data_IF_623586859753
#
_entry.id   IF_623586859753
#
_cell.length_a   1.000
_cell.length_b   1.000
_cell.length_c   1.000
_cell.angle_alpha   90.00
_cell.angle_beta   90.00
_cell.angle_gamma   90.00
#
_symmetry.space_group_name_H-M   'P 1'
#
loop_
_entity.id
_entity.type
_entity.pdbx_description
1 polymer ?
#
# COMPACT_ATOMS: atom_id res chain seq x y z
N UNK A 1 -6.88 -0.87 -14.33
CA UNK A 1 -7.85 -0.53 -13.00
C UNK A 1 -7.70 -2.16 -12.26
N UNK A 2 -7.98 -3.39 -12.58
CA UNK A 2 -7.98 -3.97 -11.74
C UNK A 2 -7.01 -4.57 -12.10
N UNK A 3 -5.84 -5.01 -12.90
CA UNK A 3 -4.56 -5.53 -13.34
C UNK A 3 -3.30 -5.00 -12.09
N UNK A 4 -3.34 -3.69 -12.24
CA UNK A 4 -2.87 -3.19 -11.25
C UNK A 4 -3.08 -3.10 -9.63
N UNK A 5 -3.98 -3.60 -9.23
CA UNK A 5 -4.68 -4.03 -8.04
C UNK A 5 -4.53 -5.33 -7.79
N UNK A 6 -4.50 -6.31 -8.96
CA UNK A 6 -4.18 -7.77 -8.60
C UNK A 6 -3.47 -8.69 -7.93
N UNK A 7 -2.28 -7.80 -7.60
CA UNK A 7 -1.44 -8.40 -6.20
C UNK A 7 -2.62 -7.77 -4.81
N UNK A 8 -2.95 -6.79 -4.74
CA UNK A 8 -3.87 -7.00 -3.30
C UNK A 8 -4.58 -7.42 -3.48
N UNK A 9 -5.77 -7.59 -4.51
CA UNK A 9 -6.98 -8.25 -4.33
C UNK A 9 -6.56 -9.70 -4.20
N UNK A 10 -5.66 -10.50 -4.71
CA UNK A 10 -5.14 -11.88 -4.60
C UNK A 10 -5.07 -12.04 -3.26
N UNK A 11 -4.13 -11.31 -2.73
CA UNK A 11 -3.74 -11.52 -1.35
C UNK A 11 -5.04 -11.12 -0.34
N UNK A 12 -5.78 -10.57 -0.45
CA UNK A 12 -7.47 -10.66 0.33
C UNK A 12 -7.85 -12.35 0.35
N UNK A 13 -8.17 -12.89 -1.46
CA UNK A 13 -9.19 -14.01 -1.13
C UNK A 13 -8.03 -15.00 -0.17
N UNK A 14 -6.84 -14.79 -0.57
CA UNK A 14 -5.72 -15.67 -0.04
C UNK A 14 -5.83 -15.95 1.58
N UNK A 15 -6.00 -14.37 2.25
CA UNK A 15 -6.29 -14.36 3.71
C UNK A 15 -7.38 -14.82 3.90
N UNK A 16 -8.89 -14.90 2.85
CA UNK A 16 -10.15 -15.09 3.25
C UNK A 16 -9.78 -16.70 3.48
N UNK A 17 -9.20 -17.50 2.57
CA UNK A 17 -9.09 -18.54 2.26
C UNK A 17 -9.80 -19.11 1.54
N UNK A 18 -10.53 -18.62 0.65
CA UNK A 18 -11.26 -18.78 -0.76
C UNK A 18 -10.08 -19.29 -1.79
N UNK A 19 -8.89 -18.80 -1.65
CA UNK A 19 -7.57 -19.20 -2.63
C UNK A 19 -6.42 -19.75 -1.82
N UNK A 20 -6.26 -21.34 -2.30
CA UNK A 20 -5.58 -21.53 -1.51
C UNK A 20 -3.97 -22.21 -2.50
N UNK A 21 -4.26 -22.20 -3.57
CA UNK A 21 -3.21 -22.46 -5.02
C UNK A 21 -3.53 -21.80 -5.81
N UNK A 22 -2.71 -22.01 -7.17
CA UNK A 22 -2.64 -21.06 -8.26
C UNK A 22 -3.84 -21.37 -8.84
N UNK A 23 -3.72 -22.85 -9.01
CA UNK A 23 -5.27 -23.27 -9.88
C UNK A 23 -6.56 -22.25 -9.51
N UNK A 24 -6.48 -22.51 -7.82
CA UNK A 24 -7.79 -22.11 -7.59
C UNK A 24 -7.92 -20.25 -7.51
N UNK A 25 -6.97 -19.31 -7.61
CA UNK A 25 -6.68 -18.38 -8.53
C UNK A 25 -6.81 -17.87 -9.75
N UNK A 26 -6.48 -18.91 -10.79
CA UNK A 26 -6.83 -18.81 -12.40
C UNK A 26 -8.31 -18.80 -12.33
N UNK A 27 -9.10 -19.87 -11.46
CA UNK A 27 -10.60 -19.78 -11.48
C UNK A 27 -10.86 -18.69 -10.78
N UNK A 28 -10.86 -17.99 -9.68
CA UNK A 28 -11.03 -17.06 -9.08
C UNK A 28 -10.84 -15.70 -10.43
N UNK A 29 -10.24 -15.72 -10.82
CA UNK A 29 -9.98 -14.69 -11.64
C UNK A 29 -10.48 -14.85 -13.33
N UNK A 30 -11.34 -16.16 -13.32
CA UNK A 30 -12.38 -16.40 -14.39
C UNK A 30 -13.88 -15.61 -13.88
N UNK A 31 -14.28 -15.37 -12.44
CA UNK A 31 -15.01 -14.56 -12.07
C UNK A 31 -15.26 -13.03 -12.23
N UNK A 32 -14.00 -13.00 -12.65
CA UNK A 32 -13.96 -10.98 -13.05
C UNK A 32 -14.37 -10.46 -13.98
N UNK A 33 -14.40 -9.22 -13.75
CA UNK A 33 -14.76 -8.39 -15.18
C UNK A 33 -13.44 -8.09 -15.91
N UNK A 34 -12.42 -8.55 -15.65
CA UNK A 34 -11.32 -8.37 -16.09
C UNK A 34 -11.40 -9.59 -17.10
N UNK A 35 -11.37 -10.68 -16.57
CA UNK A 35 -11.61 -12.30 -17.72
C UNK A 35 -12.51 -11.74 -18.73
N UNK A 36 -13.53 -11.13 -18.30
CA UNK A 36 -14.73 -10.76 -19.87
C UNK A 36 -14.27 -9.86 -20.79
N UNK A 37 -13.41 -8.94 -20.09
CA UNK A 37 -12.95 -7.69 -21.11
C UNK A 37 -12.20 -8.57 -21.60
N UNK A 38 -10.97 -8.86 -21.33
CA UNK A 38 -10.25 -9.95 -21.92
C UNK A 38 -10.17 -10.94 -23.18
N UNK A 39 -11.58 -11.73 -22.80
CA UNK A 39 -12.02 -12.51 -24.16
C UNK A 39 -12.82 -11.38 -25.11
N UNK A 40 -13.34 -10.11 -25.06
CA UNK A 40 -14.03 -9.16 -25.53
C UNK A 40 -13.15 -8.55 -26.16
N UNK A 41 -12.03 -7.91 -26.34
CA UNK A 41 -11.24 -7.43 -26.83
C UNK A 41 -9.72 -7.64 -25.89
N UNK A 42 -9.71 -8.79 -26.50
CA UNK A 42 -7.83 -9.11 -26.17
C UNK A 42 -7.07 -8.37 -26.65
N UNK A 43 -6.79 -7.41 -27.64
CA UNK A 43 -5.60 -6.72 -28.45
C UNK A 43 -5.25 -5.23 -27.14
N UNK A 44 -6.55 -4.54 -26.57
CA UNK A 44 -6.24 -3.96 -24.99
C UNK A 44 -5.43 -4.19 -24.12
N UNK A 45 -5.62 -5.79 -24.29
CA UNK A 45 -5.26 -6.24 -22.82
C UNK A 45 -3.58 -6.77 -23.20
N UNK A 46 -3.25 -6.33 -24.09
CA UNK A 46 -1.59 -6.83 -24.61
C UNK A 46 -1.72 -8.25 -25.54
N UNK A 47 -2.83 -8.69 -25.31
CA UNK A 47 -3.17 -10.33 -25.89
C UNK A 47 -3.21 -10.57 -27.82
N UNK A 48 -2.38 -11.57 -27.99
CA UNK A 48 -2.46 -11.70 -29.74
C UNK A 48 -3.57 -12.01 -29.57
N UNK A 49 -4.01 -11.96 -31.39
CA UNK A 49 -5.36 -12.92 -31.69
C UNK A 49 -4.95 -14.59 -31.61
N UNK A 50 -3.52 -14.73 -32.27
CA UNK A 50 -3.31 -15.98 -32.53
C UNK A 50 -3.10 -16.39 -30.94
N UNK A 51 -2.62 -15.89 -29.89
CA UNK A 51 -2.62 -16.34 -28.37
C UNK A 51 -3.96 -16.86 -28.00
N UNK A 52 -5.17 -16.03 -28.66
CA UNK A 52 -6.48 -16.04 -28.26
C UNK A 52 -6.91 -17.48 -29.13
N UNK A 53 -6.56 -17.86 -30.04
CA UNK A 53 -6.16 -19.40 -30.81
C UNK A 53 -5.76 -20.32 -30.14
N UNK A 54 -5.03 -20.13 -29.46
CA UNK A 54 -4.02 -21.68 -29.11
C UNK A 54 -4.97 -21.69 -27.32
N UNK A 55 -5.15 -20.51 -26.51
CA UNK A 55 -5.89 -20.38 -25.26
C UNK A 55 -6.90 -19.88 -25.51
N UNK A 56 -8.09 -20.46 -26.15
CA UNK A 56 -9.73 -19.57 -26.14
C UNK A 56 -10.14 -19.36 -24.35
N UNK A 57 -9.54 -19.80 -23.49
CA UNK A 57 -10.58 -19.64 -22.48
C UNK A 57 -9.50 -18.79 -21.52
N UNK A 58 -8.19 -18.11 -22.09
CA UNK A 58 -6.87 -17.38 -21.37
C UNK A 58 -7.01 -18.05 -20.20
N UNK A 59 -6.74 -19.27 -19.78
CA UNK A 59 -6.34 -19.96 -18.95
C UNK A 59 -4.80 -20.29 -18.38
N UNK A 60 -3.68 -20.13 -19.64
CA UNK A 60 -2.42 -20.17 -19.66
C UNK A 60 -2.27 -18.29 -18.58
N UNK A 61 -2.73 -17.65 -19.99
CA UNK A 61 -2.59 -16.09 -19.62
C UNK A 61 -3.15 -15.40 -18.19
N UNK A 62 -4.17 -16.22 -17.85
CA UNK A 62 -4.65 -15.84 -16.83
C UNK A 62 -3.67 -16.70 -15.30
N UNK A 63 -2.95 -17.49 -15.57
CA UNK A 63 -2.20 -17.94 -14.85
C UNK A 63 -0.57 -17.69 -14.36
N UNK A 64 -0.17 -16.78 -16.20
CA UNK A 64 0.74 -15.86 -15.79
C UNK A 64 0.64 -14.32 -14.95
N UNK A 65 -0.63 -14.41 -15.42
CA UNK A 65 -1.05 -12.60 -13.97
C UNK A 65 -1.05 -13.01 -12.64
N UNK A 66 -1.69 -14.59 -11.99
CA UNK A 66 -1.53 -14.69 -10.92
C UNK A 66 -0.42 -15.29 -10.45
N UNK A 67 0.38 -15.71 -11.20
CA UNK A 67 2.03 -16.10 -10.58
C UNK A 67 2.68 -14.44 -10.71
N UNK A 68 2.60 -14.00 -11.93
CA UNK A 68 3.71 -12.85 -11.38
C UNK A 68 2.46 -11.89 -10.34
N UNK A 69 1.45 -11.65 -10.16
CA UNK A 69 0.74 -11.09 -8.98
C UNK A 69 1.37 -12.05 -7.87
N UNK A 70 1.44 -13.05 -7.29
CA UNK A 70 1.64 -13.95 -6.17
C UNK A 70 3.44 -13.84 -6.14
N UNK A 71 3.99 -13.41 -7.50
CA UNK A 71 5.67 -12.66 -7.24
C UNK A 71 5.68 -12.13 -6.58
N UNK A 72 4.81 -10.75 -6.75
CA UNK A 72 5.09 -9.70 -5.97
C UNK A 72 4.44 -9.55 -4.68
N UNK A 73 3.39 -10.69 -4.26
CA UNK A 73 3.16 -10.52 -2.55
C UNK A 73 4.78 -11.24 -1.90
N UNK A 74 4.89 -12.78 -2.43
CA UNK A 74 6.06 -12.99 -2.26
C UNK A 74 7.31 -12.47 -1.73
N UNK A 75 7.68 -11.28 -2.36
CA UNK A 75 8.59 -10.24 -2.35
C UNK A 75 8.70 -9.40 -1.34
N UNK A 76 6.96 -9.05 -1.59
CA UNK A 76 6.51 -8.26 -0.05
C UNK A 76 6.56 -8.60 1.11
N UNK A 77 6.52 -10.34 1.46
CA UNK A 77 6.07 -10.86 2.10
C UNK A 77 5.04 -11.16 2.99
N UNK A 78 3.60 -10.70 2.14
CA UNK A 78 2.62 -11.18 2.83
C UNK A 78 1.99 -12.12 2.28
N UNK A 79 2.67 -13.07 1.45
CA UNK A 79 2.29 -14.49 1.42
C UNK A 79 3.31 -15.19 0.64
N UNK A 80 3.97 -16.44 1.56
CA UNK A 80 4.89 -17.36 0.82
C UNK A 80 4.07 -18.11 -0.26
N UNK A 81 4.79 -18.11 -1.31
CA UNK A 81 4.21 -18.57 -2.63
C UNK A 81 5.41 -19.53 -2.97
N UNK A 82 4.89 -20.81 -3.22
CA UNK A 82 5.92 -22.56 -3.34
C UNK A 82 5.48 -22.51 -4.76
N UNK A 83 6.40 -22.17 -5.65
CA UNK A 83 6.72 -22.34 -7.07
C UNK A 83 6.35 -23.29 -7.88
N UNK A 84 6.59 -24.43 -7.10
CA UNK A 84 6.66 -26.01 -7.75
C UNK A 84 5.11 -26.37 -7.46
N UNK A 85 4.69 -26.32 -6.31
CA UNK A 85 3.10 -27.26 -5.89
C UNK A 85 2.66 -26.13 -6.36
N UNK A 86 2.26 -24.57 -6.55
CA UNK A 86 1.57 -23.70 -7.05
C UNK A 86 1.07 -22.92 -5.58
N UNK A 87 1.27 -23.39 -4.08
CA UNK A 87 0.16 -23.72 -2.81
C UNK A 87 1.21 -21.93 -2.56
N UNK A 88 0.00 -21.33 -1.70
CA UNK A 88 -0.09 -19.84 -0.75
C UNK A 88 -0.62 -20.30 0.80
N UNK A 89 0.84 -19.66 1.25
CA UNK A 89 0.58 -19.85 2.64
C UNK A 89 0.61 -18.11 2.82
N UNK A 90 -0.45 -18.19 3.67
CA UNK A 90 -0.82 -16.46 4.22
C UNK A 90 0.17 -15.93 5.52
N UNK A 91 0.99 -14.70 5.37
CA UNK A 91 1.84 -14.82 6.46
C UNK A 91 0.86 -13.15 7.22
N UNK A 92 1.16 -13.52 8.51
CA UNK A 92 0.32 -12.42 9.41
C UNK A 92 0.27 -10.86 8.56
N UNK A 93 1.58 -10.48 8.21
CA UNK A 93 1.57 -9.34 7.57
C UNK A 93 0.47 -9.08 6.26
N UNK A 94 0.71 -10.26 5.30
CA UNK A 94 -0.59 -10.28 4.92
C UNK A 94 -1.57 -9.89 5.17
N UNK A 95 -2.29 -10.58 6.29
CA UNK A 95 -3.46 -10.76 6.74
C UNK A 95 -4.10 -9.03 7.01
N UNK A 96 -2.61 -8.23 7.85
CA UNK A 96 -2.89 -6.98 8.05
C UNK A 96 -2.95 -5.98 7.45
N UNK A 97 -2.22 -6.38 5.85
CA UNK A 97 -2.61 -5.91 4.74
C UNK A 97 -3.83 -5.76 3.86
N UNK A 98 -4.32 -7.20 4.06
CA UNK A 98 -6.15 -6.85 4.10
C UNK A 98 -6.42 -6.51 4.84
N UNK A 99 -6.59 -6.50 5.69
CA UNK A 99 -7.36 -5.75 6.71
C UNK A 99 -7.43 -4.59 6.90
N UNK A 100 -6.38 -3.71 7.20
CA UNK A 100 -6.25 -2.12 6.70
C UNK A 100 -6.29 -1.78 5.00
N UNK A 101 -6.68 -2.71 3.97
CA UNK A 101 -6.60 -2.30 2.85
C UNK A 101 -5.22 -1.35 2.18
N UNK A 102 -4.07 -1.92 2.56
CA UNK A 102 -2.60 -1.33 2.44
C UNK A 102 -2.17 -2.01 1.13
N UNK A 103 -1.64 -1.68 0.37
CA UNK A 103 -0.93 -2.17 -0.97
C UNK A 103 0.27 -2.78 -0.78
N UNK A 104 0.26 -4.07 -1.35
CA UNK A 104 1.69 -4.70 -1.29
C UNK A 104 3.34 -3.71 -1.59
N UNK A 105 2.98 -2.71 -2.00
CA UNK A 105 4.45 -1.64 -1.77
C UNK A 105 4.44 -1.22 -0.67
N UNK A 106 3.23 -0.68 0.11
CA UNK A 106 3.21 -0.27 1.74
C UNK A 106 3.91 -0.75 2.01
N UNK A 107 3.35 -2.46 2.35
CA UNK A 107 3.90 -3.15 3.15
C UNK A 107 4.93 -3.66 2.98
N UNK A 108 5.46 -3.68 1.93
CA UNK A 108 7.20 -3.43 1.24
C UNK A 108 7.84 -2.90 1.92
N UNK A 109 7.53 -1.84 2.06
CA UNK A 109 8.42 -0.67 2.30
C UNK A 109 8.09 -0.50 4.16
N UNK A 110 7.31 -0.77 4.63
CA UNK A 110 7.48 -0.97 5.99
C UNK A 110 8.05 -2.37 6.84
N UNK A 111 7.84 -3.17 5.75
CA UNK A 111 9.06 -4.49 6.11
C UNK A 111 10.35 -4.00 6.28
N UNK A 112 11.07 -3.29 5.37
CA UNK A 112 12.15 -3.13 5.35
C UNK A 112 12.62 -1.89 5.98
N UNK A 113 11.91 -0.86 6.41
CA UNK A 113 11.71 0.27 7.53
C UNK A 113 11.49 0.45 8.64
N UNK A 114 10.58 -0.37 9.00
CA UNK A 114 10.31 -0.66 10.88
C UNK A 114 11.57 -1.26 11.12
N UNK A 115 11.93 -0.69 12.23
CA UNK A 115 12.93 -1.37 13.17
C UNK A 115 12.28 -0.78 14.44
N UNK A 116 13.19 -1.50 15.95
CA UNK A 116 12.88 -1.91 16.90
C UNK A 116 12.68 -0.38 17.80
N UNK A 117 13.99 0.72 17.30
CA UNK A 117 14.01 1.20 17.99
C UNK A 117 14.11 2.77 17.05
N UNK A 118 13.10 2.54 16.10
CA UNK A 118 12.68 3.80 15.87
C UNK A 118 11.90 5.32 16.29
N UNK A 119 12.88 6.53 16.01
CA UNK A 119 12.43 7.58 16.95
C UNK A 119 11.28 8.17 16.20
N UNK A 120 10.56 8.65 16.80
CA UNK A 120 9.26 9.47 15.80
C UNK A 120 9.25 10.25 15.04
N UNK A 121 10.36 10.95 14.51
CA UNK A 121 11.12 11.68 13.38
C UNK A 121 11.12 10.27 12.56
N UNK A 122 11.84 9.37 12.88
CA UNK A 122 12.03 8.29 11.41
C UNK A 122 10.49 7.87 11.18
N UNK A 123 9.88 7.83 12.18
CA UNK A 123 8.39 6.83 12.33
C UNK A 123 7.36 7.61 11.18
N UNK A 124 7.54 9.05 11.09
CA UNK A 124 6.44 9.88 10.43
C UNK A 124 7.52 9.49 9.18
N UNK A 125 8.27 9.65 8.90
CA UNK A 125 9.62 9.06 7.71
C UNK A 125 8.63 8.01 7.19
N UNK A 126 8.52 6.84 7.57
CA UNK A 126 8.08 5.47 7.06
C UNK A 126 7.01 5.81 6.86
N UNK A 127 5.73 6.29 7.47
CA UNK A 127 4.55 6.64 7.54
C UNK A 127 4.79 7.53 5.65
N UNK A 128 5.46 8.51 5.60
CA UNK A 128 4.96 9.23 4.33
C UNK A 128 5.68 8.46 3.29
N UNK A 129 6.50 7.62 3.46
CA UNK A 129 6.86 6.61 1.98
C UNK A 129 5.92 5.77 1.69
N UNK A 130 4.35 5.75 2.38
CA UNK A 130 3.82 4.50 2.21
C UNK A 130 3.34 4.80 0.85
N UNK A 131 3.29 3.30 -0.09
CA UNK A 131 2.65 3.22 -1.56
C UNK A 131 1.68 4.71 -1.96
N UNK A 132 0.62 4.15 -0.91
CA UNK A 132 -0.49 4.89 -1.10
C UNK A 132 -0.94 6.83 -1.69
N UNK A 133 1.20 7.72 -1.24
CA UNK A 133 0.86 8.55 -1.49
C UNK A 133 2.14 8.59 -2.50
N UNK A 134 2.13 7.78 -3.40
CA UNK A 134 3.12 7.68 -4.87
C UNK A 134 2.57 8.98 -5.72
N UNK A 135 1.40 9.29 -5.52
CA UNK A 135 0.94 10.69 -6.69
C UNK A 135 1.22 12.09 -5.72
N UNK A 136 1.27 11.83 -4.51
CA UNK A 136 1.42 13.23 -4.54
C UNK A 136 2.84 13.87 -4.48
N UNK A 137 2.83 15.11 -4.81
CA UNK A 137 4.07 15.90 -5.86
C UNK A 137 4.37 17.55 -4.99
N UNK A 138 5.26 18.02 -4.72
CA UNK A 138 5.33 19.11 -4.07
C UNK A 138 5.33 20.34 -5.40
N UNK A 139 4.43 21.06 -5.74
CA UNK A 139 3.96 22.16 -6.58
C UNK A 139 4.96 23.24 -6.13
N UNK A 140 5.37 24.36 -7.28
CA UNK A 140 6.06 25.60 -6.61
C UNK A 140 5.18 26.72 -5.64
N UNK A 141 3.92 26.49 -6.32
CA UNK A 141 2.98 27.47 -5.73
C UNK A 141 2.55 27.20 -4.03
N UNK A 142 2.83 26.17 -3.55
CA UNK A 142 2.80 25.43 -2.48
C UNK A 142 4.06 25.58 -1.43
N UNK A 143 5.09 26.04 -2.15
CA UNK A 143 6.26 26.08 -1.30
C UNK A 143 6.63 26.62 -0.36
N UNK A 144 6.02 27.81 -0.19
CA UNK A 144 6.50 28.65 0.87
C UNK A 144 5.21 28.78 2.18
N UNK A 145 4.34 28.18 1.71
CA UNK A 145 3.03 27.59 2.62
C UNK A 145 3.73 26.58 3.06
N UNK A 146 3.99 25.60 2.92
CA UNK A 146 5.33 24.19 3.07
C UNK A 146 6.44 24.39 4.04
N UNK A 147 7.05 25.43 3.63
CA UNK A 147 8.32 25.71 4.57
C UNK A 147 7.77 26.65 5.93
N UNK A 148 6.81 27.53 6.00
CA UNK A 148 5.95 28.39 6.72
C UNK A 148 5.63 27.04 8.36
N UNK A 149 4.61 25.83 7.26
CA UNK A 149 4.36 24.61 8.34
C UNK A 149 5.68 23.58 8.96
N UNK A 150 6.74 23.33 8.02
CA UNK A 150 8.10 23.07 8.47
C UNK A 150 8.40 23.19 9.87
N UNK A 151 8.56 24.75 9.60
CA UNK A 151 9.05 25.47 11.26
C UNK A 151 8.12 25.34 11.83
N UNK A 152 6.46 24.96 11.73
CA UNK A 152 5.90 25.23 13.03
C UNK A 152 5.52 23.70 13.47
N UNK A 153 5.89 22.80 12.69
CA UNK A 153 5.44 21.17 12.88
C UNK A 153 6.42 20.85 14.29
N UNK A 154 5.41 20.49 15.32
CA UNK A 154 6.41 19.72 16.93
C UNK A 154 7.70 18.47 15.90
N UNK A 155 7.34 18.04 15.02
CA UNK A 155 8.64 16.90 14.71
C UNK A 155 9.45 16.98 13.83
N UNK A 156 10.53 17.31 14.17
CA UNK A 156 11.43 17.60 12.87
C UNK A 156 11.42 16.43 11.48
N UNK A 157 11.82 16.91 10.56
CA UNK A 157 11.61 16.74 9.24
C UNK A 157 12.96 17.03 8.93
N UNK A 158 13.19 15.53 8.01
CA UNK A 158 14.36 15.56 7.86
C UNK A 158 15.02 15.31 5.92
N UNK A 159 13.82 15.06 5.51
CA UNK A 159 13.62 15.24 4.28
C UNK A 159 14.14 16.60 3.75
N UNK A 160 13.74 17.14 2.40
CA UNK A 160 14.15 18.53 1.48
C UNK A 160 12.72 18.69 1.30
N UNK A 161 12.29 19.86 1.73
CA UNK A 161 10.96 20.35 1.22
C UNK A 161 10.46 20.16 -0.42
N UNK A 162 11.25 20.18 -1.41
CA UNK A 162 11.28 19.29 -2.57
C UNK A 162 10.52 18.06 -2.74
N UNK A 163 11.04 16.78 -1.73
CA UNK A 163 10.63 15.64 -1.40
C UNK A 163 9.21 15.68 -1.22
N UNK A 164 8.28 14.21 -2.39
CA UNK A 164 6.99 14.73 -1.70
C UNK A 164 6.60 13.56 -0.29
N UNK A 165 7.95 12.87 0.06
CA UNK A 165 7.68 12.70 1.78
C UNK A 165 7.67 13.86 2.66
N UNK A 166 8.25 14.91 1.98
CA UNK A 166 8.63 15.83 3.78
C UNK A 166 6.97 16.60 3.18
N UNK A 167 6.27 16.72 2.57
CA UNK A 167 4.95 17.11 2.01
C UNK A 167 4.08 16.23 3.12
N UNK A 168 3.77 15.27 2.91
CA UNK A 168 3.11 14.14 3.75
C UNK A 168 3.42 14.25 4.67
N UNK A 169 4.63 14.22 5.55
CA UNK A 169 5.02 14.21 6.77
C UNK A 169 4.75 15.39 7.27
N UNK A 170 4.77 16.97 6.75
CA UNK A 170 4.19 18.04 7.48
C UNK A 170 2.48 17.91 7.00
N UNK A 171 1.57 18.01 6.32
CA UNK A 171 0.73 17.77 6.15
C UNK A 171 -0.03 17.00 7.34
N UNK A 172 0.78 15.60 7.79
CA UNK A 172 0.30 14.76 8.81
C UNK A 172 0.44 15.41 10.23
N UNK A 173 1.32 16.13 10.33
CA UNK A 173 1.88 16.62 11.70
C UNK A 173 0.66 18.02 12.08
N UNK A 174 0.63 19.22 10.81
CA UNK A 174 -0.22 19.95 10.73
C UNK A 174 -1.87 19.67 10.98
N UNK A 175 -2.31 18.30 10.46
CA UNK A 175 -3.29 17.91 10.87
C UNK A 175 -3.52 17.77 12.35
N UNK A 176 -2.74 17.12 12.97
CA UNK A 176 -2.88 17.16 14.69
C UNK A 176 -2.44 17.90 14.77
N UNK A 177 -1.44 18.76 14.75
CA UNK A 177 -1.75 20.34 15.56
C UNK A 177 -2.79 21.06 15.50
N UNK A 178 -3.67 21.26 14.54
CA UNK A 178 -4.45 21.83 13.77
C UNK A 178 -4.41 22.77 13.33
N UNK A 179 -3.31 23.11 12.80
CA UNK A 179 -2.73 24.32 11.60
C UNK A 179 -3.72 24.55 10.91
N UNK A 180 -3.72 25.48 10.29
CA UNK A 180 -4.75 26.29 9.15
C UNK A 180 -3.61 26.58 7.75
N UNK A 181 -4.16 26.25 6.87
CA UNK A 181 -3.45 25.73 5.25
C UNK A 181 -4.68 27.15 4.74
N UNK A 182 -4.06 27.83 4.15
CA UNK A 182 -4.52 28.95 3.13
C UNK A 182 -4.71 28.23 1.58
N UNK A 183 -4.22 27.83 1.05
CA UNK A 183 -3.46 26.78 -0.25
C UNK A 183 -4.96 25.86 -0.10
N UNK A 184 -5.87 26.02 -1.09
CA UNK A 184 -6.91 24.82 -1.18
C UNK A 184 -6.43 23.58 -1.89
N UNK A 185 -4.78 23.34 -2.89
CA UNK A 185 -4.74 22.30 -3.36
C UNK A 185 -3.97 21.52 -1.79
N UNK A 186 -3.45 22.13 -1.39
CA UNK A 186 -2.33 21.68 0.10
C UNK A 186 -3.53 21.09 1.22
N UNK A 187 -5.28 21.88 1.64
CA UNK A 187 -6.20 21.31 1.89
C UNK A 187 -6.42 20.05 1.48
N UNK A 188 -6.90 19.98 0.14
CA UNK A 188 -7.03 18.52 -0.40
C UNK A 188 -6.38 17.77 0.01
N UNK A 189 -5.01 17.47 -0.77
CA UNK A 189 -3.42 16.64 -0.35
C UNK A 189 -3.58 16.34 1.70
N UNK A 190 -4.00 17.28 1.90
CA UNK A 190 -3.54 17.21 3.78
C UNK A 190 -5.80 15.75 4.19
N UNK A 191 -6.64 16.24 3.44
CA UNK A 191 -7.68 15.47 3.39
C UNK A 191 -7.27 14.01 3.00
N UNK A 192 -6.69 13.84 1.93
CA UNK A 192 -5.98 12.60 1.36
C UNK A 192 -5.54 11.59 2.44
N UNK A 193 -4.67 12.56 2.38
CA UNK A 193 -3.11 11.97 3.44
C UNK A 193 -3.57 11.49 5.65
N UNK A 194 -5.06 12.39 5.82
CA UNK A 194 -5.24 12.30 6.84
C UNK A 194 -6.60 10.99 6.77
N UNK A 195 -7.26 10.87 5.58
CA UNK A 195 -8.20 9.42 5.61
C UNK A 195 -7.70 8.77 5.54
N UNK A 196 -5.86 8.68 4.90
CA UNK A 196 -5.27 7.39 4.57
C UNK A 196 -4.47 6.78 5.82
N UNK A 197 -4.34 8.03 6.72
CA UNK A 197 -3.46 8.25 7.97
C UNK A 197 -3.78 6.94 9.11
N UNK A 198 -5.20 6.80 9.25
CA UNK A 198 -5.77 5.87 9.92
C UNK A 198 -5.44 4.43 10.06
N UNK A 199 -6.14 4.03 8.68
CA UNK A 199 -5.28 2.58 8.40
C UNK A 199 -4.42 2.08 8.32
N UNK A 200 -3.21 3.22 7.61
CA UNK A 200 -2.08 3.07 7.37
C UNK A 200 -1.09 2.80 9.02
N UNK A 201 -1.35 4.07 9.52
CA UNK A 201 -0.69 3.81 11.24
C UNK A 201 -1.48 3.08 12.00
N UNK A 202 -2.73 2.62 11.72
CA UNK A 202 -3.50 1.02 12.24
C UNK A 202 -2.09 -0.24 11.73
N UNK A 203 -2.11 -0.12 10.64
CA UNK A 203 -1.43 -1.43 10.02
C UNK A 203 0.15 -1.68 10.50
N UNK A 204 0.54 -0.28 10.64
CA UNK A 204 2.20 -0.16 11.47
C UNK A 204 1.74 -0.25 12.53
N UNK A 205 1.36 -0.25 13.23
CA UNK A 205 1.02 -0.79 14.91
C UNK A 205 0.80 -1.93 14.96
N UNK A 206 -0.39 -3.11 14.54
CA UNK A 206 0.02 -3.94 14.31
C UNK A 206 1.12 -5.02 13.68
N UNK A 207 1.85 -4.13 12.69
CA UNK A 207 3.35 -5.22 12.41
C UNK A 207 3.79 -4.72 13.38
N UNK A 208 3.87 -3.87 13.97
CA UNK A 208 4.98 -3.65 15.13
C UNK A 208 4.75 -4.52 16.35
N UNK A 209 3.34 -4.02 16.78
CA UNK A 209 2.84 -5.34 18.16
C UNK A 209 2.78 -7.04 17.96
N UNK A 210 2.87 -7.17 16.53
CA UNK A 210 3.49 -8.78 16.22
C UNK A 210 4.28 -8.80 16.04
N UNK A 211 5.59 -8.23 16.11
CA UNK A 211 6.90 -8.08 15.61
C UNK A 211 7.64 -8.22 17.25
N UNK A 212 6.68 -7.45 18.04
CA UNK A 212 6.83 -7.54 19.79
C UNK A 212 7.32 -6.28 19.97
N UNK A 213 7.58 -5.58 19.22
CA UNK A 213 8.39 -3.93 19.83
C UNK A 213 7.63 -3.18 20.03
N UNK A 214 7.96 -3.42 21.79
CA UNK A 214 7.29 -2.51 23.05
C UNK A 214 7.13 -1.43 22.72
N UNK A 215 8.17 -0.53 22.39
CA UNK A 215 8.33 1.26 22.82
C UNK A 215 7.90 1.49 20.91
N UNK A 216 7.88 1.34 20.14
CA UNK A 216 7.62 1.29 18.54
C UNK A 216 6.04 1.05 18.94
N UNK A 217 5.39 -0.33 19.85
CA UNK A 217 3.92 -0.40 19.42
C UNK A 217 3.25 0.68 20.22
N UNK A 218 4.10 1.53 21.40
CA UNK A 218 3.32 2.46 22.19
C UNK A 218 3.40 3.87 21.45
N UNK A 219 4.36 4.28 20.78
CA UNK A 219 4.49 5.35 20.01
C UNK A 219 3.18 5.23 18.98
N UNK A 220 3.57 4.29 18.33
CA UNK A 220 2.44 3.86 16.92
C UNK A 220 0.77 3.58 17.63
N UNK A 221 0.80 3.13 18.27
CA UNK A 221 -0.73 3.86 19.52
C UNK A 221 -0.98 5.12 19.51
N UNK A 222 -0.45 5.47 19.89
CA UNK A 222 -0.44 7.14 20.49
C UNK A 222 -0.48 8.04 19.49
N UNK A 223 -0.15 7.52 17.97
CA UNK A 223 -0.18 8.35 16.55
C UNK A 223 -1.36 7.99 16.14
N UNK A 224 -1.77 6.78 16.37
CA UNK A 224 -3.35 6.06 15.96
C UNK A 224 -4.29 7.36 16.44
N UNK A 225 -4.35 7.22 17.94
CA UNK A 225 -5.43 8.33 19.09
C UNK A 225 -4.73 9.48 18.90
N UNK A 226 -3.86 10.16 18.10
CA UNK A 226 -3.76 11.36 17.97
C UNK A 226 -4.07 11.97 16.09
N UNK A 227 -4.42 10.91 15.38
CA UNK A 227 -4.75 11.22 13.98
C UNK A 227 -6.50 10.68 13.98
N UNK A 228 -6.76 10.28 15.04
CA UNK A 228 -8.09 9.89 15.33
C UNK A 228 -8.96 10.82 15.99
N UNK A 229 -8.01 11.77 16.80
CA UNK A 229 -8.70 12.86 17.82
C UNK A 229 -8.61 14.04 17.20
#
# INVERSE_FOLDING_TARGET
QMLSKLPDMLNAEIVLGTIQNLRDAVTWLGYTYLYIRMLRQPTLYGISHDHLKTDPMLETYRADLIHTAALHLDRSGLVKYDRKSGNFQVTEVGRIASHYYCTHDTISTYNQLLKPMLSEIELFRVFSLSGEFRNITVREEEKLELQKLMERVPIPIKESIEEPSAKVNVLLQAYISQLKLEGFALMSDMVYVTQSAARLMRAIFEIVLYRGWAQLADKTLSLCKMVDR
#
